data_IF_807867965698
#
_entry.id   IF_807867965698
#
_cell.length_a   1.000
_cell.length_b   1.000
_cell.length_c   1.000
_cell.angle_alpha   90.00
_cell.angle_beta   90.00
_cell.angle_gamma   90.00
#
_symmetry.space_group_name_H-M   'P 1'
#
loop_
_entity.id
_entity.type
_entity.pdbx_description
1 polymer ?
#
# COMPACT_ATOMS: atom_id res chain seq x y z
N UNK A 1 0.10 18.49 -38.42
CA UNK A 1 -1.23 17.39 -38.29
C UNK A 1 -1.27 16.57 -37.00
N UNK A 2 -2.15 16.40 -36.00
CA UNK A 2 -1.94 16.20 -34.83
C UNK A 2 -2.13 14.80 -34.42
N UNK A 3 -0.79 14.39 -34.13
CA UNK A 3 -0.49 13.17 -33.66
C UNK A 3 -1.56 12.58 -32.75
N UNK A 4 -2.49 11.46 -33.01
CA UNK A 4 -3.45 10.64 -32.58
C UNK A 4 -3.05 10.34 -31.17
N UNK A 5 -3.53 11.18 -30.07
CA UNK A 5 -3.01 10.47 -29.08
C UNK A 5 -4.05 9.03 -28.57
N UNK A 6 -3.67 8.03 -29.49
CA UNK A 6 -5.07 7.24 -28.84
C UNK A 6 -3.83 5.86 -27.46
N UNK A 7 -3.61 6.69 -26.77
CA UNK A 7 -2.89 5.56 -25.51
C UNK A 7 -4.00 5.27 -24.56
N UNK A 8 -3.91 3.95 -25.15
CA UNK A 8 -4.32 3.17 -24.53
C UNK A 8 -2.82 3.05 -23.35
N UNK A 9 -3.65 3.72 -22.12
CA UNK A 9 -2.93 3.71 -20.90
C UNK A 9 -2.63 1.99 -20.73
N UNK A 10 -1.62 1.38 -20.44
CA UNK A 10 -1.30 0.45 -20.12
C UNK A 10 -1.99 0.03 -18.91
N UNK A 11 -2.92 -0.86 -18.54
CA UNK A 11 -3.75 -1.10 -17.18
C UNK A 11 -2.61 -1.17 -15.91
N UNK A 12 -2.40 -0.56 -15.19
CA UNK A 12 -1.73 -0.19 -14.05
C UNK A 12 -2.70 -1.09 -12.29
N UNK A 13 -2.08 -1.42 -11.98
CA UNK A 13 -2.53 -2.59 -10.51
C UNK A 13 -1.73 -2.16 -9.53
N UNK A 14 -2.61 -1.81 -8.26
CA UNK A 14 -1.63 -1.98 -7.28
C UNK A 14 -1.66 -2.87 -5.95
N UNK A 15 -0.82 -2.67 -5.37
CA UNK A 15 -0.70 -3.63 -4.16
C UNK A 15 0.04 -3.13 -2.75
N UNK A 16 -1.46 -2.74 -2.33
CA UNK A 16 -1.39 -2.26 -0.58
C UNK A 16 -0.72 -3.52 -0.27
N UNK A 17 0.35 -3.16 0.74
CA UNK A 17 0.66 -3.96 1.65
C UNK A 17 0.65 -3.44 3.28
N UNK A 18 0.25 -3.85 4.02
CA UNK A 18 -0.10 -3.66 5.45
C UNK A 18 1.50 -4.49 6.70
N UNK A 19 1.75 -3.86 7.57
CA UNK A 19 2.29 -4.36 8.74
C UNK A 19 1.77 -3.57 9.91
N UNK A 20 2.29 -4.76 10.94
CA UNK A 20 2.38 -4.04 12.59
C UNK A 20 3.39 -4.05 13.30
N UNK A 21 3.02 -3.41 14.74
CA UNK A 21 4.07 -3.44 15.65
C UNK A 21 3.13 -3.35 16.54
N UNK A 22 3.06 -4.13 18.21
CA UNK A 22 2.33 -3.54 19.34
C UNK A 22 2.67 -3.04 19.98
N UNK A 23 2.33 -2.04 20.55
CA UNK A 23 3.16 -1.40 21.96
C UNK A 23 2.54 0.16 21.96
N UNK A 24 3.39 1.02 22.74
CA UNK A 24 2.93 2.25 23.08
C UNK A 24 3.30 3.06 22.09
N UNK A 25 4.38 3.08 21.37
CA UNK A 25 5.10 3.64 20.10
C UNK A 25 5.17 2.79 19.14
N UNK A 26 5.72 3.12 18.10
CA UNK A 26 5.67 2.64 16.82
C UNK A 26 7.55 2.11 16.92
N UNK A 27 7.36 1.43 16.60
CA UNK A 27 8.72 0.65 16.26
C UNK A 27 9.03 0.08 14.85
N UNK A 28 9.97 -0.14 14.23
CA UNK A 28 10.64 -0.71 12.79
C UNK A 28 11.02 -1.91 13.07
N UNK A 29 11.38 -2.25 14.02
CA UNK A 29 12.31 -3.49 14.22
C UNK A 29 11.52 -4.46 14.53
N UNK A 30 10.75 -4.59 15.40
CA UNK A 30 9.67 -4.76 16.15
C UNK A 30 8.23 -5.06 15.36
N UNK A 31 8.38 -4.56 13.73
CA UNK A 31 7.24 -5.24 13.28
C UNK A 31 7.04 -5.96 12.67
N UNK A 32 6.05 -6.19 11.95
CA UNK A 32 5.66 -7.78 11.43
C UNK A 32 6.56 -8.07 10.22
N UNK A 33 6.47 -8.83 9.67
CA UNK A 33 6.62 -8.77 7.82
C UNK A 33 5.43 -8.27 7.11
N UNK A 34 5.89 -7.46 6.35
CA UNK A 34 5.02 -6.70 5.21
C UNK A 34 4.00 -8.09 4.65
N UNK A 35 2.34 -7.68 4.60
CA UNK A 35 1.42 -8.58 3.87
C UNK A 35 1.08 -7.81 3.15
N UNK A 36 0.56 -8.58 2.18
CA UNK A 36 -0.71 -8.06 0.60
C UNK A 36 -1.96 -8.12 0.96
N UNK A 37 -2.63 -7.02 1.02
CA UNK A 37 -3.87 -7.48 1.49
C UNK A 37 -4.78 -7.59 0.36
N UNK A 38 -4.57 -6.75 -0.87
CA UNK A 38 -5.35 -6.88 -2.28
C UNK A 38 -4.60 -7.11 -3.18
N UNK A 39 -4.70 -7.24 -4.48
CA UNK A 39 -4.57 -6.57 -5.65
C UNK A 39 -5.66 -5.72 -6.52
N UNK A 40 -5.70 -4.38 -6.78
CA UNK A 40 -6.49 -3.41 -7.18
C UNK A 40 -6.24 -2.93 -8.62
N UNK A 41 -7.08 -2.39 -9.35
CA UNK A 41 -6.75 -1.22 -10.08
C UNK A 41 -7.41 0.19 -9.97
N UNK A 42 -8.23 0.39 -8.71
CA UNK A 42 -8.67 2.18 -8.33
C UNK A 42 -7.21 2.32 -6.96
N UNK A 43 -7.65 3.50 -7.01
CA UNK A 43 -6.73 4.06 -5.97
C UNK A 43 -6.98 4.39 -4.75
N UNK A 44 -7.98 3.69 -4.26
CA UNK A 44 -8.12 3.51 -2.77
C UNK A 44 -8.65 2.26 -2.55
N UNK A 45 -8.87 1.73 -1.32
CA UNK A 45 -8.86 0.99 -0.70
C UNK A 45 -9.46 0.70 0.85
N UNK A 46 -10.37 0.32 1.49
CA UNK A 46 -10.25 0.26 2.32
C UNK A 46 -10.15 -1.50 2.89
N UNK A 47 -9.04 -1.29 4.34
CA UNK A 47 -8.56 -2.36 4.74
C UNK A 47 -9.20 -2.50 6.35
N UNK A 48 -9.25 -3.90 6.63
CA UNK A 48 -10.20 -4.09 7.88
C UNK A 48 -9.23 -4.45 8.40
N UNK A 49 -9.58 -5.32 9.92
CA UNK A 49 -8.68 -6.02 10.54
C UNK A 49 -7.58 -4.58 11.29
N UNK A 50 -7.63 -3.38 11.33
CA UNK A 50 -6.96 -2.66 12.38
C UNK A 50 -7.71 -2.92 13.68
N UNK A 51 -6.79 -3.15 14.75
CA UNK A 51 -6.64 -3.32 16.04
C UNK A 51 -6.57 -2.26 16.80
N UNK A 52 -6.89 -1.91 18.43
CA UNK A 52 -6.56 -1.26 19.51
C UNK A 52 -5.09 -1.90 19.23
N UNK A 53 -4.00 -0.85 19.91
CA UNK A 53 -2.44 -1.43 20.67
C UNK A 53 -1.59 -1.52 19.21
N UNK A 54 -1.99 -1.32 18.06
CA UNK A 54 -1.02 -1.70 17.23
C UNK A 54 -0.51 -0.34 16.72
N UNK A 55 0.31 -0.29 15.96
CA UNK A 55 1.41 0.85 15.37
C UNK A 55 0.94 0.16 13.86
N UNK A 56 0.05 0.22 13.16
CA UNK A 56 -0.10 0.11 11.95
C UNK A 56 0.64 0.60 10.87
N UNK A 57 1.21 0.30 9.66
CA UNK A 57 1.94 1.20 8.46
C UNK A 57 1.39 0.59 7.26
N UNK A 58 1.24 1.37 6.63
CA UNK A 58 0.99 1.06 5.12
C UNK A 58 2.23 1.19 3.94
N UNK A 59 2.13 0.42 2.95
CA UNK A 59 2.92 0.78 1.46
C UNK A 59 2.17 0.73 0.25
N UNK A 60 2.29 0.76 -0.90
CA UNK A 60 1.75 0.54 -2.24
C UNK A 60 2.84 0.05 -2.93
N UNK A 61 2.85 -0.31 -3.83
CA UNK A 61 3.42 -0.59 -4.97
C UNK A 61 2.41 -0.56 -6.45
N UNK A 62 3.26 0.23 -7.48
CA UNK A 62 2.36 0.21 -8.83
C UNK A 62 3.11 -0.90 -9.82
N UNK A 63 1.97 -1.84 -10.25
CA UNK A 63 2.61 -2.92 -11.19
C UNK A 63 2.07 -2.74 -12.44
N UNK A 64 2.81 -2.93 -13.98
CA UNK A 64 2.06 -2.67 -15.20
C UNK A 64 2.59 -4.30 -15.58
N UNK A 65 2.19 -4.87 -16.86
CA UNK A 65 2.63 -5.98 -17.67
C UNK A 65 4.52 -5.98 -17.53
N UNK A 66 4.64 -4.59 -18.47
CA UNK A 66 6.17 -4.32 -18.43
C UNK A 66 6.89 -3.70 -17.75
N UNK A 67 6.86 -3.53 -15.84
CA UNK A 67 7.01 -2.49 -15.21
C UNK A 67 6.54 -2.97 -13.97
N UNK A 68 7.59 -2.48 -12.74
CA UNK A 68 7.32 -2.10 -11.62
C UNK A 68 7.51 -1.05 -11.04
N UNK A 69 7.01 -0.17 -10.83
CA UNK A 69 7.65 1.23 -10.32
C UNK A 69 8.48 1.21 -8.49
N UNK A 70 8.51 -0.24 -8.12
CA UNK A 70 8.56 -0.92 -6.58
C UNK A 70 7.57 -0.08 -5.59
N UNK A 71 7.46 -0.42 -4.66
CA UNK A 71 7.19 0.08 -3.37
C UNK A 71 7.55 1.57 -3.12
N UNK A 72 6.46 2.59 -3.33
CA UNK A 72 6.19 4.09 -2.19
C UNK A 72 7.25 3.67 -0.90
N UNK A 73 7.62 5.06 -0.78
CA UNK A 73 7.52 5.17 1.04
C UNK A 73 6.29 4.83 1.90
N UNK A 74 6.74 3.82 2.91
CA UNK A 74 6.08 3.78 3.85
C UNK A 74 5.71 5.11 4.40
N UNK A 75 4.25 5.09 4.87
CA UNK A 75 2.93 5.25 5.70
C UNK A 75 3.84 6.72 6.79
N UNK A 76 3.86 7.18 7.32
CA UNK A 76 3.48 7.49 8.87
C UNK A 76 2.65 6.24 9.37
N UNK A 77 3.13 6.13 10.49
CA UNK A 77 2.38 4.81 11.85
C UNK A 77 1.19 5.55 11.89
N UNK A 78 0.74 4.70 11.93
CA UNK A 78 -1.07 4.77 11.72
C UNK A 78 -1.55 4.21 13.53
N UNK A 79 -2.00 4.47 14.26
CA UNK A 79 -3.06 3.96 15.62
C UNK A 79 -4.21 3.88 15.68
N UNK A 80 -5.21 3.27 15.72
CA UNK A 80 -6.24 2.75 16.07
C UNK A 80 -6.87 3.27 17.44
N UNK A 81 -7.62 4.54 17.10
CA UNK A 81 -8.12 4.52 18.60
C UNK A 81 -9.55 3.71 19.15
N UNK A 82 -9.85 2.94 18.30
CA UNK A 82 -11.04 2.10 17.99
C UNK A 82 -11.03 0.85 18.16
#
# INVERSE_FOLDING_TARGET
MESKCNMSAEPVFYIPQKRWNYGIQPREDEATEWQMERLMMEDNVQLDGLRPNRWDQFRVAAISVHSTRGFAAPSKHFHSSR
#
